data_IF_682142839698
#
_entry.id   IF_682142839698
#
_cell.length_a   1.000
_cell.length_b   1.000
_cell.length_c   1.000
_cell.angle_alpha   90.00
_cell.angle_beta   90.00
_cell.angle_gamma   90.00
#
_symmetry.space_group_name_H-M   'P 1'
#
loop_
_entity.id
_entity.type
_entity.pdbx_description
1 polymer ?
#
# COMPACT_ATOMS: atom_id res chain seq x y z
N UNK A 1 4.56 -13.26 -4.33
CA UNK A 1 4.70 -11.66 -4.57
C UNK A 1 3.49 -11.02 -4.20
N UNK A 2 3.05 -9.80 -3.26
CA UNK A 2 1.69 -9.39 -3.51
C UNK A 2 2.02 -7.70 -3.44
N UNK A 3 1.62 -7.30 -4.61
CA UNK A 3 2.11 -6.01 -4.98
C UNK A 3 0.68 -5.09 -5.22
N UNK A 4 0.29 -4.23 -5.30
CA UNK A 4 -0.70 -3.18 -5.07
C UNK A 4 -2.01 -3.57 -4.93
N UNK A 5 -1.82 -4.86 -3.74
CA UNK A 5 -3.14 -5.65 -3.65
C UNK A 5 -3.45 -5.24 -1.94
N UNK A 6 -2.85 -5.12 -1.05
CA UNK A 6 -3.18 -4.98 0.71
C UNK A 6 -4.01 -3.89 0.92
N UNK A 7 -4.41 -2.59 0.01
CA UNK A 7 -5.02 -1.44 0.53
C UNK A 7 -6.36 -1.88 -0.13
N UNK A 8 -6.37 -3.05 -0.79
CA UNK A 8 -7.95 -3.12 -1.90
C UNK A 8 -8.52 -4.71 -0.96
N UNK A 9 -8.04 -4.91 0.63
CA UNK A 9 -8.53 -6.28 1.24
C UNK A 9 -8.92 -5.38 2.82
N UNK A 10 -10.25 -6.10 2.51
CA UNK A 10 -11.18 -5.75 4.00
C UNK A 10 -10.29 -6.68 5.36
N UNK A 11 -9.75 -7.81 5.02
CA UNK A 11 -9.27 -8.19 6.14
C UNK A 11 -7.66 -8.29 5.57
N UNK A 12 -6.72 -6.97 6.04
CA UNK A 12 -5.13 -7.17 5.61
C UNK A 12 -4.18 -8.53 6.00
N UNK A 13 -4.42 -8.60 7.57
CA UNK A 13 -3.60 -9.80 8.46
C UNK A 13 -4.20 -10.93 7.86
N UNK A 14 -5.29 -11.19 7.53
CA UNK A 14 -6.37 -12.67 7.14
C UNK A 14 -5.38 -12.84 5.23
N UNK A 15 -5.25 -11.89 4.62
CA UNK A 15 -4.65 -11.89 3.03
C UNK A 15 -2.74 -12.19 3.51
N UNK A 16 -2.65 -11.30 4.62
CA UNK A 16 -1.04 -12.04 4.57
C UNK A 16 -0.56 -13.18 5.20
N UNK A 17 -1.96 -13.81 6.64
CA UNK A 17 -1.80 -15.24 6.62
C UNK A 17 -1.76 -16.01 5.53
N UNK A 18 -2.66 -16.03 4.35
CA UNK A 18 -3.26 -16.90 3.43
C UNK A 18 -2.02 -17.08 2.41
N UNK A 19 -1.34 -15.87 2.53
CA UNK A 19 0.20 -15.47 1.71
C UNK A 19 1.30 -16.47 2.22
N UNK A 20 1.43 -16.34 3.41
CA UNK A 20 2.17 -17.56 4.82
C UNK A 20 2.05 -18.24 4.34
N UNK A 21 0.72 -19.27 4.30
CA UNK A 21 0.48 -20.49 4.08
C UNK A 21 0.73 -21.15 2.67
N UNK A 22 0.88 -20.33 1.63
CA UNK A 22 1.43 -20.49 0.38
C UNK A 22 2.69 -21.03 0.31
N UNK A 23 3.61 -20.29 1.61
CA UNK A 23 4.72 -20.58 1.06
C UNK A 23 5.45 -22.20 1.74
N UNK A 24 6.18 -22.42 0.93
CA UNK A 24 7.17 -23.28 1.84
C UNK A 24 8.10 -23.31 2.50
N UNK A 25 8.49 -24.41 3.40
CA UNK A 25 10.18 -23.92 3.98
C UNK A 25 10.81 -23.18 3.42
N UNK A 26 11.52 -22.48 4.43
CA UNK A 26 12.13 -21.21 3.44
C UNK A 26 11.80 -19.70 2.20
N UNK A 27 10.30 -20.29 2.56
CA UNK A 27 10.10 -18.97 1.42
C UNK A 27 9.78 -17.54 1.54
N UNK A 28 10.03 -16.72 1.55
CA UNK A 28 9.85 -15.46 1.50
C UNK A 28 8.82 -14.85 0.61
N UNK A 29 8.55 -13.92 0.90
CA UNK A 29 7.36 -13.17 0.27
C UNK A 29 7.48 -11.33 0.21
N UNK A 30 7.48 -11.24 -0.83
CA UNK A 30 7.88 -9.38 -1.32
C UNK A 30 5.81 -8.89 -1.15
N UNK A 31 5.96 -8.12 -0.15
CA UNK A 31 4.50 -7.03 -0.17
C UNK A 31 4.63 -5.46 -0.87
N UNK A 32 4.19 -5.49 -1.75
CA UNK A 32 4.17 -3.35 -1.97
C UNK A 32 2.82 -3.17 -1.73
N UNK A 33 2.61 -1.65 -1.18
CA UNK A 33 1.44 -1.23 -0.62
C UNK A 33 1.23 0.42 -0.91
N UNK A 34 0.32 1.22 -1.12
CA UNK A 34 0.38 2.43 -0.59
C UNK A 34 0.35 2.07 0.66
N UNK A 35 1.29 3.50 1.29
CA UNK A 35 1.71 3.72 2.74
C UNK A 35 1.09 5.26 3.02
N UNK A 36 0.74 5.06 4.19
CA UNK A 36 -0.14 6.80 4.77
C UNK A 36 1.00 7.19 5.45
N UNK A 37 1.23 8.75 5.86
CA UNK A 37 1.53 9.61 7.15
C UNK A 37 1.86 8.54 8.20
N UNK A 38 2.97 8.74 8.89
CA UNK A 38 3.26 8.51 10.19
C UNK A 38 1.94 9.22 11.36
N UNK A 39 1.60 10.18 10.96
CA UNK A 39 0.71 11.37 11.47
C UNK A 39 -0.90 10.59 12.08
N UNK A 40 -1.09 9.46 10.42
CA UNK A 40 -2.32 8.68 10.42
C UNK A 40 -2.47 7.47 11.72
N UNK A 41 -1.22 7.12 12.36
CA UNK A 41 -0.90 6.04 13.57
C UNK A 41 -1.08 4.79 12.85
N UNK A 42 -1.85 4.15 12.57
CA UNK A 42 -1.97 2.56 12.30
C UNK A 42 -2.38 2.49 10.77
N UNK A 43 -3.25 3.49 10.75
CA UNK A 43 -3.82 3.32 9.21
C UNK A 43 -4.53 4.70 9.12
N UNK A 44 -5.05 4.89 7.77
CA UNK A 44 -5.68 5.76 7.62
C UNK A 44 -7.00 5.13 6.45
N UNK A 45 -8.28 5.28 7.17
CA UNK A 45 -9.54 4.71 6.73
C UNK A 45 -10.37 5.56 5.67
N UNK A 46 -10.04 5.41 4.08
CA UNK A 46 -11.12 6.46 3.26
C UNK A 46 -12.59 6.57 3.64
N UNK A 47 -13.29 7.46 3.21
CA UNK A 47 -14.80 7.30 3.02
C UNK A 47 -15.37 6.49 2.67
N UNK A 48 -15.23 6.72 1.12
CA UNK A 48 -15.51 6.44 0.23
C UNK A 48 -14.98 5.95 -0.84
N UNK A 49 -13.57 6.88 -0.83
CA UNK A 49 -12.69 6.39 -2.11
C UNK A 49 -11.15 7.06 -1.81
N UNK A 50 -10.46 6.94 -2.16
CA UNK A 50 -8.85 7.50 -2.34
C UNK A 50 -8.50 7.32 -3.35
N UNK A 51 -7.46 8.25 -4.05
CA UNK A 51 -7.12 8.93 -4.97
C UNK A 51 -7.91 7.85 -6.21
N UNK A 52 -9.16 8.70 -5.85
CA UNK A 52 -10.41 8.23 -7.17
C UNK A 52 -10.77 6.51 -7.13
N UNK A 53 -10.04 5.52 -6.05
CA UNK A 53 -10.04 4.13 -6.36
C UNK A 53 -11.28 3.99 -5.32
N UNK A 54 -12.15 3.35 -5.83
CA UNK A 54 -13.09 2.40 -5.43
C UNK A 54 -12.52 1.32 -4.00
N UNK A 55 -13.17 0.73 -3.38
CA UNK A 55 -12.83 -0.27 -2.57
C UNK A 55 -11.32 -0.05 -2.01
N UNK A 56 -10.83 0.39 -1.40
CA UNK A 56 -9.84 1.22 -1.11
C UNK A 56 -10.36 0.97 0.68
N UNK A 57 -9.73 -0.04 1.72
CA UNK A 57 -10.28 -0.17 2.56
C UNK A 57 -9.71 0.50 4.09
N UNK A 58 -8.18 -0.11 3.72
CA UNK A 58 -6.97 0.54 4.92
C UNK A 58 -5.57 1.21 3.98
N UNK A 59 -5.42 2.53 4.06
CA UNK A 59 -3.99 2.47 3.24
C UNK A 59 -2.74 2.70 4.92
N UNK A 60 -2.27 1.74 5.17
CA UNK A 60 -1.56 1.57 6.76
C UNK A 60 -0.34 2.58 6.46
N UNK A 61 0.21 3.08 7.86
CA UNK A 61 1.27 3.27 7.92
C UNK A 61 2.55 2.63 7.91
N UNK A 62 3.71 2.62 7.76
CA UNK A 62 4.64 1.59 8.17
C UNK A 62 5.29 1.08 9.12
N UNK A 63 4.62 1.85 10.37
CA UNK A 63 4.34 1.45 11.73
C UNK A 63 3.06 0.47 11.69
N UNK A 64 1.88 0.40 10.88
CA UNK A 64 0.63 0.13 10.86
C UNK A 64 1.23 -1.43 9.57
N UNK A 65 1.66 -1.45 9.00
CA UNK A 65 2.49 -2.61 8.48
C UNK A 65 3.36 -3.82 8.95
N UNK A 66 4.47 -3.09 9.98
CA UNK A 66 5.18 -3.71 10.54
C UNK A 66 4.21 -4.03 12.13
N UNK A 67 3.66 -3.76 12.77
CA UNK A 67 2.79 -3.95 13.71
C UNK A 67 2.07 -5.73 13.35
N UNK A 68 1.42 -5.50 12.22
CA UNK A 68 0.75 -6.35 11.56
C UNK A 68 1.77 -7.58 11.22
N UNK A 69 2.84 -7.30 10.99
CA UNK A 69 3.96 -8.42 10.30
C UNK A 69 4.49 -9.13 11.49
N UNK A 70 4.75 -8.37 12.45
CA UNK A 70 4.41 -9.03 14.11
C UNK A 70 3.67 -9.72 14.65
N UNK A 71 2.41 -9.65 14.57
CA UNK A 71 1.86 -10.00 14.96
C UNK A 71 1.54 -11.62 14.35
N UNK A 72 1.61 -11.51 13.68
CA UNK A 72 1.65 -12.90 12.05
C UNK A 72 3.01 -13.37 12.06
N UNK A 73 3.73 -13.34 13.16
CA UNK A 73 5.21 -13.80 13.28
C UNK A 73 5.90 -13.94 11.63
N UNK A 74 5.86 -12.53 11.03
CA UNK A 74 6.66 -12.53 9.64
C UNK A 74 7.93 -11.70 10.48
N UNK A 75 9.19 -12.30 10.15
CA UNK A 75 10.33 -11.47 10.03
C UNK A 75 10.80 -10.36 8.87
N UNK A 76 10.91 -9.43 8.80
CA UNK A 76 11.06 -8.13 8.71
C UNK A 76 12.56 -8.65 7.96
N UNK A 77 12.94 -8.58 6.66
CA UNK A 77 14.30 -9.23 5.63
C UNK A 77 14.87 -7.72 5.73
N UNK A 78 14.00 -7.06 4.67
CA UNK A 78 14.73 -6.09 4.08
C UNK A 78 13.30 -5.46 3.87
N UNK A 79 13.63 -3.69 3.80
CA UNK A 79 12.31 -3.14 3.62
C UNK A 79 12.99 -1.67 2.02
N UNK A 80 11.84 -0.94 1.77
CA UNK A 80 12.55 0.22 0.78
C UNK A 80 12.61 1.48 1.49
N UNK A 81 12.82 2.55 0.97
CA UNK A 81 12.43 3.90 1.02
C UNK A 81 10.81 4.03 1.04
N UNK A 82 10.51 4.78 1.84
CA UNK A 82 9.20 5.16 1.23
C UNK A 82 9.04 6.44 -0.39
N UNK A 83 8.46 5.68 -1.43
CA UNK A 83 8.42 6.96 -2.62
C UNK A 83 7.47 7.12 -2.75
N UNK A 84 7.21 8.20 -2.96
CA UNK A 84 6.26 9.31 -3.51
C UNK A 84 5.98 8.47 -4.88
N UNK A 85 4.64 8.18 -5.39
CA UNK A 85 4.20 7.97 -6.70
C UNK A 85 4.35 9.35 -7.54
N UNK A 86 5.01 9.24 -8.94
CA UNK A 86 5.07 10.06 -9.38
C UNK A 86 4.37 10.43 -10.80
N UNK A 87 4.43 11.51 -11.43
CA UNK A 87 3.49 11.92 -13.04
C UNK A 87 4.53 11.14 -13.75
N UNK A 88 6.02 11.07 -13.97
CA UNK A 88 6.58 9.88 -14.28
C UNK A 88 6.43 8.57 -14.31
N UNK A 89 5.82 8.24 -13.35
CA UNK A 89 5.84 7.09 -13.43
C UNK A 89 4.08 6.11 -14.17
N UNK A 90 3.35 7.06 -13.14
CA UNK A 90 1.71 6.63 -13.13
C UNK A 90 1.46 7.70 -14.12
N UNK A 91 0.62 7.91 -15.66
CA UNK A 91 0.67 8.88 -16.24
C UNK A 91 -0.24 8.24 -16.97
N UNK A 92 -0.91 9.25 -18.30
CA UNK A 92 -1.90 8.97 -19.33
C UNK A 92 -0.55 8.63 -20.57
N UNK A 93 -0.45 7.72 -21.48
CA UNK A 93 -0.08 7.59 -22.79
C UNK A 93 -1.02 7.18 -23.67
N UNK A 94 -0.77 7.23 -24.97
CA UNK A 94 -1.42 6.98 -26.17
C UNK A 94 -1.88 5.12 -26.22
N UNK A 95 -1.56 4.20 -25.27
CA UNK A 95 -2.52 2.88 -24.74
C UNK A 95 -3.25 3.13 -23.53
N UNK A 96 -2.87 3.87 -22.54
CA UNK A 96 -3.90 4.07 -21.71
C UNK A 96 -4.45 5.70 -21.53
N UNK A 97 -5.29 6.21 -22.14
CA UNK A 97 -5.90 7.28 -22.27
C UNK A 97 -6.95 8.28 -21.39
N UNK A 98 -7.21 7.14 -20.44
CA UNK A 98 -8.10 7.27 -19.24
C UNK A 98 -7.81 7.91 -18.27
N UNK A 99 -8.17 8.35 -17.08
CA UNK A 99 -7.74 8.79 -15.97
C UNK A 99 -6.80 8.24 -15.34
N UNK A 100 -5.96 8.93 -15.46
CA UNK A 100 -4.28 8.25 -14.22
C UNK A 100 -3.98 9.63 -13.32
N UNK A 101 -3.17 9.10 -12.16
CA UNK A 101 -2.13 9.74 -10.86
C UNK A 101 -2.34 10.99 -11.67
N UNK A 102 -2.92 12.00 -12.72
CA UNK A 102 -2.92 13.63 -12.38
C UNK A 102 -4.42 13.73 -11.52
N UNK A 103 -5.20 13.08 -12.33
CA UNK A 103 -6.58 13.21 -11.97
C UNK A 103 -7.10 13.19 -10.28
N UNK A 104 -6.02 11.81 -9.53
CA UNK A 104 -6.29 11.53 -8.63
C UNK A 104 -6.04 12.26 -7.40
N UNK A 105 -5.17 13.62 -7.75
CA UNK A 105 -4.47 14.55 -6.49
C UNK A 105 -5.20 16.09 -7.32
N UNK A 106 -5.45 16.90 -5.99
CA UNK A 106 -5.53 18.33 -5.68
C UNK A 106 -5.21 18.95 -6.95
N UNK A 107 -5.73 19.78 -7.96
CA UNK A 107 -4.92 20.76 -8.42
C UNK A 107 -4.16 21.92 -8.06
N UNK A 108 -4.33 21.96 -6.75
CA UNK A 108 -3.91 23.62 -6.34
C UNK A 108 -2.70 22.38 -5.11
N UNK A 109 -2.49 21.76 -4.79
CA UNK A 109 -2.18 20.71 -3.82
C UNK A 109 -1.63 19.59 -4.06
N UNK A 110 -0.63 19.53 -5.06
CA UNK A 110 -0.43 17.85 -5.04
C UNK A 110 -0.18 17.12 -4.21
N UNK A 111 0.78 17.26 -3.06
CA UNK A 111 0.37 16.41 -1.66
C UNK A 111 -0.63 15.80 -1.30
N UNK A 112 -1.84 16.11 -1.66
CA UNK A 112 -2.96 15.64 -1.27
C UNK A 112 -3.75 15.15 -2.34
N UNK A 113 -4.38 13.89 -2.20
CA UNK A 113 -5.78 13.36 -3.32
C UNK A 113 -7.07 14.55 -3.41
N UNK A 114 -7.83 14.34 -4.71
CA UNK A 114 -9.16 15.00 -4.75
C UNK A 114 -9.88 14.74 -3.33
N UNK A 115 -10.10 13.55 -2.57
CA UNK A 115 -10.62 13.25 -1.40
C UNK A 115 -9.94 14.35 -0.15
N UNK A 116 -9.30 14.93 -0.17
CA UNK A 116 -8.56 15.52 0.84
C UNK A 116 -7.27 14.37 1.91
N UNK A 117 -7.02 13.53 1.27
CA UNK A 117 -6.33 12.34 1.53
C UNK A 117 -4.77 13.00 1.63
N UNK A 118 -3.71 12.41 2.20
CA UNK A 118 -2.24 12.71 1.44
C UNK A 118 -1.93 11.71 0.12
N UNK A 119 -1.05 12.23 -0.66
CA UNK A 119 -0.71 11.42 -2.01
C UNK A 119 -0.54 10.29 -2.23
N UNK A 120 -0.73 9.34 -3.16
CA UNK A 120 -0.23 8.14 -2.91
C UNK A 120 1.52 8.07 -2.53
N UNK A 121 2.27 7.52 -1.85
CA UNK A 121 3.30 6.94 -1.50
C UNK A 121 3.53 5.67 -1.44
N UNK A 122 4.42 5.19 -1.60
CA UNK A 122 4.95 3.26 -1.87
C UNK A 122 5.52 2.59 -1.34
N UNK A 123 5.82 1.36 -0.82
CA UNK A 123 7.03 0.89 0.16
C UNK A 123 6.56 -0.82 -0.13
N UNK A 124 8.09 -1.12 -0.41
CA UNK A 124 7.78 -2.63 -0.45
C UNK A 124 8.53 -3.27 0.95
N UNK A 125 8.03 -4.39 1.31
CA UNK A 125 8.87 -5.32 2.60
C UNK A 125 9.30 -6.85 2.08
N UNK A 126 10.29 -7.03 2.31
CA UNK A 126 10.63 -8.23 2.12
C UNK A 126 10.88 -9.24 3.80
N UNK A 127 9.63 -10.37 3.85
CA UNK A 127 9.11 -10.91 4.43
C UNK A 127 9.47 -12.44 4.62
N UNK A 128 10.07 -13.09 5.89
CA UNK A 128 10.29 -14.54 5.83
C UNK A 128 8.97 -14.84 7.16
N UNK A 129 8.77 -16.05 7.18
CA UNK A 129 7.91 -16.77 8.03
C UNK A 129 9.02 -17.24 9.50
N UNK A 130 8.61 -17.18 10.55
CA UNK A 130 9.09 -17.47 11.96
C UNK A 130 8.36 -18.44 12.60
N UNK A 131 8.33 -19.62 12.02
CA UNK A 131 8.58 -21.24 12.66
C UNK A 131 8.57 -21.23 14.04
#
# INVERSE_FOLDING_TARGET
FSMGLLYHQRNPQEHLQNLKDFLKSDGQMIIETIIAPDSCGMALEPVDRYASMPNVHLVHTDLGCKSMFKDLKLDLVSESDTVPTSHLEQRKTKWMPFKSFESALNQDNQSITIEGYPAPSRKFYLLKPKF
#
